data_IF_992581423294
#
_entry.id   IF_992581423294
#
_cell.length_a   1.000
_cell.length_b   1.000
_cell.length_c   1.000
_cell.angle_alpha   90.00
_cell.angle_beta   90.00
_cell.angle_gamma   90.00
#
_symmetry.space_group_name_H-M   'P 1'
#
loop_
_entity.id
_entity.type
_entity.pdbx_description
1 polymer ?
#
# COMPACT_ATOMS: atom_id res chain seq x y z
N UNK A 1 -3.58 16.17 1.42
CA UNK A 1 -3.30 14.91 0.84
C UNK A 1 -4.34 13.95 1.23
N UNK A 2 -4.93 13.45 0.76
CA UNK A 2 -6.17 12.29 0.95
C UNK A 2 -6.21 11.54 2.30
N UNK A 3 -4.56 11.18 2.10
CA UNK A 3 -4.77 10.32 3.73
C UNK A 3 -4.32 10.85 4.81
N UNK A 4 -4.39 12.30 5.18
CA UNK A 4 -4.36 12.87 5.80
C UNK A 4 -5.80 13.49 6.27
N UNK A 5 -6.55 13.61 5.15
CA UNK A 5 -8.34 13.67 5.79
C UNK A 5 -8.93 12.75 6.40
N UNK A 6 -8.51 11.46 5.73
CA UNK A 6 -8.91 10.23 6.34
C UNK A 6 -8.92 10.11 7.74
N UNK A 7 -7.53 10.29 7.98
CA UNK A 7 -7.15 9.89 9.56
C UNK A 7 -7.76 10.89 9.96
N UNK A 8 -7.82 12.42 9.92
CA UNK A 8 -8.30 13.49 10.75
C UNK A 8 -10.12 13.24 10.60
N UNK A 9 -10.43 12.86 9.70
CA UNK A 9 -12.51 11.97 9.66
C UNK A 9 -12.18 10.94 10.56
N UNK A 10 -11.22 10.02 10.79
CA UNK A 10 -11.25 8.71 11.95
C UNK A 10 -11.02 9.15 13.32
N UNK A 11 -9.82 9.92 13.40
CA UNK A 11 -9.76 10.31 14.85
C UNK A 11 -10.72 11.70 15.23
N UNK A 12 -11.82 12.34 14.12
CA UNK A 12 -12.55 13.09 14.75
C UNK A 12 -13.83 12.17 15.34
N UNK A 13 -14.44 10.99 14.71
CA UNK A 13 -14.94 10.49 15.04
C UNK A 13 -14.55 9.54 16.23
N UNK A 14 -13.62 8.89 16.68
CA UNK A 14 -12.99 8.39 17.99
C UNK A 14 -13.04 9.80 18.82
N UNK A 15 -12.89 10.99 18.84
CA UNK A 15 -13.00 12.18 19.80
C UNK A 15 -14.37 12.02 19.94
N UNK A 16 -15.65 12.02 18.95
CA UNK A 16 -16.89 12.37 19.27
C UNK A 16 -17.32 11.46 20.29
N UNK A 17 -16.87 9.97 19.46
CA UNK A 17 -17.49 9.06 20.36
C UNK A 17 -17.03 8.74 22.14
N UNK A 18 -15.60 9.58 22.30
CA UNK A 18 -15.41 9.74 23.56
C UNK A 18 -15.72 11.00 24.31
N UNK A 19 -16.34 11.83 23.47
CA UNK A 19 -16.40 12.98 24.31
C UNK A 19 -18.58 12.77 24.24
N UNK A 20 -19.11 12.01 23.46
CA UNK A 20 -20.31 11.80 23.88
C UNK A 20 -20.27 10.43 25.27
N UNK A 21 -19.68 9.33 24.91
CA UNK A 21 -19.10 8.71 26.48
C UNK A 21 -19.17 9.55 27.49
N UNK A 22 -18.23 10.36 27.53
CA UNK A 22 -17.98 11.07 28.49
C UNK A 22 -19.57 12.30 29.36
N UNK A 23 -20.01 12.68 28.34
CA UNK A 23 -21.05 13.02 28.60
C UNK A 23 -22.47 12.48 29.17
N UNK A 24 -22.59 11.35 28.13
CA UNK A 24 -23.64 10.22 28.68
C UNK A 24 -23.24 9.45 30.09
N UNK A 25 -22.13 9.87 30.64
CA UNK A 25 -21.14 9.15 32.04
C UNK A 25 -21.27 7.46 31.93
N UNK A 26 -20.76 7.37 30.62
CA UNK A 26 -20.82 6.36 30.10
C UNK A 26 -19.56 5.80 29.36
N UNK A 27 -18.07 6.53 29.70
CA UNK A 27 -16.87 6.56 29.47
C UNK A 27 -16.04 5.40 28.78
N UNK A 28 -16.85 3.91 29.95
CA UNK A 28 -16.12 2.63 29.43
C UNK A 28 -17.15 2.14 27.95
N UNK A 29 -18.23 2.71 28.02
CA UNK A 29 -19.10 2.17 26.52
C UNK A 29 -18.52 3.16 25.63
N UNK A 30 -18.23 4.60 26.07
CA UNK A 30 -17.47 5.53 24.37
C UNK A 30 -15.90 4.95 24.44
N UNK A 31 -15.46 4.25 25.26
CA UNK A 31 -14.58 4.03 24.75
C UNK A 31 -14.41 2.93 23.66
N UNK A 32 -14.99 1.75 24.45
CA UNK A 32 -15.33 0.52 23.40
C UNK A 32 -15.34 0.63 21.68
N UNK A 33 -16.74 2.17 21.47
CA UNK A 33 -16.64 2.56 20.42
C UNK A 33 -15.99 2.73 19.64
N UNK A 34 -15.30 3.58 20.33
CA UNK A 34 -13.62 4.37 19.83
C UNK A 34 -13.31 3.23 19.55
N UNK A 35 -12.87 2.32 20.14
CA UNK A 35 -12.10 1.72 19.57
C UNK A 35 -12.30 0.84 18.53
N UNK A 36 -13.45 0.02 18.60
CA UNK A 36 -13.92 -0.54 16.94
C UNK A 36 -13.89 0.70 16.07
N UNK A 37 -14.24 1.78 15.80
CA UNK A 37 -14.39 2.55 14.90
C UNK A 37 -12.69 3.28 14.34
N UNK A 38 -11.69 3.10 15.49
CA UNK A 38 -10.40 3.41 15.44
C UNK A 38 -9.57 2.28 14.24
N UNK A 39 -10.09 0.68 14.81
CA UNK A 39 -9.59 -0.66 14.27
C UNK A 39 -10.41 -0.40 12.83
N UNK A 40 -11.87 -0.79 12.61
CA UNK A 40 -12.50 -0.28 11.63
C UNK A 40 -11.84 0.55 10.50
N UNK A 41 -11.16 1.54 10.91
CA UNK A 41 -10.87 2.79 10.15
C UNK A 41 -9.42 2.52 9.86
N UNK A 42 -8.48 1.65 10.47
CA UNK A 42 -7.29 1.22 10.46
C UNK A 42 -7.43 -0.19 9.50
N UNK A 43 -7.92 -0.74 9.48
CA UNK A 43 -8.62 -1.95 8.74
C UNK A 43 -8.85 -1.43 7.14
N UNK A 44 -9.80 -0.95 7.24
CA UNK A 44 -10.15 0.18 5.92
C UNK A 44 -9.04 0.49 5.38
N UNK A 45 -8.45 0.95 5.77
CA UNK A 45 -7.04 2.18 5.54
C UNK A 45 -6.20 0.97 4.51
N UNK A 46 -5.49 0.11 5.36
CA UNK A 46 -4.55 -1.01 5.40
C UNK A 46 -5.19 -2.31 4.41
N UNK A 47 -6.16 -2.14 4.33
CA UNK A 47 -6.77 -3.24 3.32
C UNK A 47 -7.43 -2.85 2.02
N UNK A 48 -8.04 -1.43 1.86
CA UNK A 48 -8.81 -0.97 0.62
C UNK A 48 -7.96 0.67 0.41
N UNK A 49 -8.07 1.44 1.50
CA UNK A 49 -7.97 2.87 0.81
C UNK A 49 -6.33 3.33 0.18
N UNK A 50 -5.87 3.05 1.04
CA UNK A 50 -4.25 3.22 0.93
C UNK A 50 -3.66 2.94 -0.53
N UNK A 51 -4.01 2.01 -1.14
CA UNK A 51 -3.95 1.74 -3.18
C UNK A 51 -4.79 2.33 -3.69
N UNK A 52 -6.05 2.55 -2.74
CA UNK A 52 -6.82 3.66 -3.93
C UNK A 52 -6.43 4.93 -3.91
N UNK A 53 -6.00 5.58 -3.05
CA UNK A 53 -5.46 6.65 -2.19
C UNK A 53 -4.55 7.22 -3.57
N UNK A 54 -3.49 6.57 -3.26
CA UNK A 54 -2.25 6.61 -4.14
C UNK A 54 -2.31 6.67 -5.41
N UNK A 55 -3.39 5.30 -6.05
CA UNK A 55 -3.67 5.44 -7.62
C UNK A 55 -4.25 6.65 -7.86
N UNK A 56 -5.26 7.12 -7.18
CA UNK A 56 -6.87 7.86 -7.68
C UNK A 56 -6.38 8.92 -7.36
N UNK A 57 -5.73 9.37 -6.34
CA UNK A 57 -5.84 10.38 -4.85
C UNK A 57 -4.79 11.47 -4.75
N UNK A 58 -3.04 10.47 -5.45
CA UNK A 58 -2.10 11.28 -4.94
C UNK A 58 -1.58 11.43 -3.87
N UNK A 59 -2.28 9.88 -3.00
CA UNK A 59 -1.49 9.32 -1.84
C UNK A 59 -0.31 8.70 -2.08
N UNK A 60 0.57 8.80 -0.66
CA UNK A 60 1.91 8.10 -0.70
C UNK A 60 1.72 6.51 -0.32
N UNK A 61 2.83 5.69 -1.42
CA UNK A 61 2.94 4.17 -0.80
C UNK A 61 4.82 4.45 -0.75
N UNK A 62 5.40 3.50 0.02
CA UNK A 62 6.40 3.49 -0.10
C UNK A 62 6.76 2.03 -0.44
N UNK A 63 7.40 1.15 -1.45
CA UNK A 63 7.62 -0.09 -0.92
C UNK A 63 9.17 -0.31 -1.58
N UNK A 64 9.74 -1.52 -1.11
CA UNK A 64 11.57 -1.35 -0.79
C UNK A 64 11.77 -2.83 -2.05
N UNK A 65 12.61 -2.07 -3.03
CA UNK A 65 12.94 -3.56 -3.78
C UNK A 65 13.82 -4.37 -2.84
N UNK A 66 13.69 -5.53 -3.29
CA UNK A 66 14.32 -6.10 -2.40
C UNK A 66 15.99 -6.68 -2.52
N UNK A 67 16.70 -6.46 -1.55
CA UNK A 67 18.40 -6.93 -1.76
C UNK A 67 18.53 -7.47 -2.75
N UNK A 68 19.75 -6.97 -3.56
CA UNK A 68 20.20 -7.90 -5.02
C UNK A 68 19.37 -7.60 -6.24
N UNK A 69 18.32 -7.42 -5.89
CA UNK A 69 17.21 -7.22 -7.00
C UNK A 69 17.81 -5.75 -7.38
N UNK A 70 17.31 -5.79 -9.14
CA UNK A 70 17.03 -4.17 -9.74
C UNK A 70 15.93 -3.62 -9.82
N UNK A 71 15.25 -2.64 -9.73
CA UNK A 71 14.00 -2.08 -10.13
C UNK A 71 13.81 -1.91 -11.97
N UNK A 72 12.89 -2.67 -12.61
CA UNK A 72 13.00 -2.29 -14.23
C UNK A 72 11.66 -1.29 -14.52
N UNK A 73 10.30 -1.78 -13.80
CA UNK A 73 9.15 -1.01 -13.90
C UNK A 73 8.57 -1.40 -13.21
N UNK A 74 7.38 -0.38 -12.96
CA UNK A 74 5.87 -0.85 -12.24
C UNK A 74 4.89 -0.22 -13.01
N UNK A 75 3.70 -1.23 -12.90
CA UNK A 75 2.48 -0.99 -13.84
C UNK A 75 1.35 -1.27 -12.62
N UNK A 76 -0.25 -0.56 -13.04
CA UNK A 76 -1.06 -0.95 -12.61
C UNK A 76 -2.04 -1.56 -12.89
N UNK A 77 -2.44 -2.91 -12.09
CA UNK A 77 -3.66 -3.53 -13.35
C UNK A 77 -4.20 -3.85 -12.16
N UNK A 78 -5.85 -2.74 -12.90
CA UNK A 78 -6.42 -2.40 -12.03
C UNK A 78 -6.63 -2.16 -10.37
N UNK A 79 -6.30 -1.74 -9.15
CA UNK A 79 -5.94 -1.04 -8.54
C UNK A 79 -4.91 -2.01 -7.32
N UNK A 80 -4.58 -3.09 -8.77
CA UNK A 80 -3.16 -3.27 -7.41
C UNK A 80 -1.70 -2.91 -8.05
N UNK A 81 -0.76 -2.48 -8.03
CA UNK A 81 0.41 -2.24 -8.25
C UNK A 81 1.24 -3.66 -8.24
N UNK A 82 1.96 -3.70 -10.13
CA UNK A 82 2.66 -4.59 -9.79
C UNK A 82 3.92 -4.18 -10.36
N UNK A 83 4.90 -4.59 -9.17
CA UNK A 83 6.34 -4.37 -9.81
C UNK A 83 7.41 -5.61 -10.60
N UNK A 84 7.94 -5.12 -11.45
CA UNK A 84 8.73 -5.87 -11.98
C UNK A 84 10.63 -5.47 -11.49
N UNK A 85 10.99 -6.49 -11.55
CA UNK A 85 12.53 -6.44 -10.71
C UNK A 85 13.42 -7.85 -10.94
N UNK A 86 14.57 -7.42 -11.80
CA UNK A 86 15.28 -8.32 -12.29
C UNK A 86 16.30 -8.38 -11.21
N UNK A 87 16.80 -10.21 -11.09
CA UNK A 87 17.50 -10.53 -10.60
C UNK A 87 18.51 -11.24 -11.43
N UNK A 88 20.10 -10.42 -10.82
CA UNK A 88 21.31 -11.06 -12.20
C UNK A 88 21.82 -12.46 -11.52
N UNK A 89 21.41 -12.96 -10.10
CA UNK A 89 22.26 -14.41 -9.43
C UNK A 89 21.52 -14.67 -10.54
N UNK A 90 20.39 -14.68 -10.59
CA UNK A 90 19.12 -16.01 -11.41
C UNK A 90 19.27 -15.89 -12.92
N UNK A 91 18.96 -14.55 -13.13
CA UNK A 91 18.88 -14.38 -14.53
C UNK A 91 17.17 -14.30 -14.50
N UNK A 92 16.90 -14.10 -13.48
CA UNK A 92 15.13 -13.85 -13.87
C UNK A 92 14.30 -12.72 -13.73
N UNK A 93 13.20 -12.21 -14.48
CA UNK A 93 12.51 -11.04 -14.46
C UNK A 93 11.18 -11.56 -13.26
N UNK A 94 11.22 -10.74 -12.10
CA UNK A 94 10.14 -11.16 -11.33
C UNK A 94 9.06 -9.89 -10.88
N UNK A 95 8.13 -10.33 -11.36
CA UNK A 95 6.31 -9.46 -11.54
C UNK A 95 5.92 -10.13 -9.93
N UNK A 96 5.91 -9.00 -9.16
CA UNK A 96 5.47 -8.90 -7.82
C UNK A 96 4.19 -8.50 -7.99
N UNK A 97 3.07 -9.28 -7.94
CA UNK A 97 2.11 -7.98 -7.35
C UNK A 97 1.33 -7.55 -5.67
N UNK A 98 1.30 -6.18 -5.77
CA UNK A 98 1.44 -5.99 -4.15
C UNK A 98 -0.21 -5.58 -4.14
N UNK A 99 -1.66 -6.73 -4.09
CA UNK A 99 -2.59 -6.54 -3.51
C UNK A 99 -2.97 -5.71 -2.34
N UNK A 100 -4.30 -5.29 -2.24
CA UNK A 100 -5.07 -4.77 -1.26
C UNK A 100 -4.37 -5.62 0.50
N UNK A 101 -4.00 -4.56 1.27
CA UNK A 101 -3.20 -5.46 2.30
C UNK A 101 -2.62 -6.12 2.26
N UNK A 102 -1.63 -6.89 1.09
CA UNK A 102 -0.90 -7.94 0.61
C UNK A 102 -1.17 -9.12 0.95
N UNK A 103 -2.56 -9.83 1.15
CA UNK A 103 -3.18 -10.92 1.45
C UNK A 103 -2.39 -11.85 0.16
N UNK A 104 -2.80 -11.52 -0.59
CA UNK A 104 -2.87 -12.51 -2.31
C UNK A 104 -2.24 -11.86 -3.32
N UNK A 105 -0.71 -12.34 -3.16
CA UNK A 105 -0.09 -11.44 -4.23
C UNK A 105 0.01 -12.45 -5.43
N UNK A 106 -0.15 -11.85 -6.43
CA UNK A 106 0.00 -12.94 -7.89
C UNK A 106 1.89 -12.59 -7.90
N UNK A 107 2.51 -13.47 -8.37
CA UNK A 107 3.70 -13.68 -9.00
C UNK A 107 3.94 -14.35 -10.33
N UNK A 108 4.99 -13.63 -11.14
CA UNK A 108 5.51 -14.01 -12.71
C UNK A 108 6.59 -14.06 -12.39
N UNK A 109 7.18 -15.23 -12.57
CA UNK A 109 9.12 -15.64 -12.64
C UNK A 109 9.27 -15.84 -14.17
N UNK A 110 9.99 -14.71 -14.63
CA UNK A 110 10.28 -15.17 -16.21
C UNK A 110 11.56 -15.52 -16.04
N UNK A 111 12.17 -16.61 -16.82
CA UNK A 111 14.01 -16.99 -16.67
C UNK A 111 14.40 -16.92 -17.88
N UNK A 112 15.53 -16.36 -17.90
CA UNK A 112 16.77 -15.67 -18.49
C UNK A 112 16.01 -14.59 -19.34
N UNK A 113 15.75 -13.42 -18.43
CA UNK A 113 15.54 -12.65 -18.66
C UNK A 113 16.26 -11.68 -19.15
N UNK A 114 16.00 -11.34 -20.37
CA UNK A 114 17.46 -10.09 -20.85
C UNK A 114 16.15 -8.31 -20.87
N UNK A 115 16.76 -8.12 -19.41
CA UNK A 115 16.59 -6.88 -19.42
C UNK A 115 17.59 -6.32 -20.35
N UNK A 116 17.11 -5.23 -21.14
CA UNK A 116 18.16 -4.45 -22.02
C UNK A 116 18.45 -3.67 -21.28
N UNK A 117 19.63 -3.68 -20.84
CA UNK A 117 20.52 -2.61 -20.07
C UNK A 117 20.69 -2.04 -21.28
N UNK A 118 20.62 -0.98 -21.60
CA UNK A 118 20.73 -0.18 -22.78
C UNK A 118 22.12 -0.43 -23.57
N UNK A 119 22.53 -1.09 -24.76
CA UNK A 119 23.48 -1.27 -25.27
C UNK A 119 24.31 -0.08 -25.13
N UNK A 120 25.55 -0.28 -24.39
CA UNK A 120 26.96 0.72 -24.36
C UNK A 120 27.04 0.83 -25.96
N UNK A 121 26.10 0.72 -26.86
CA UNK A 121 26.43 1.30 -28.55
C UNK A 121 27.45 2.43 -28.43
N UNK A 122 28.82 2.42 -28.78
CA UNK A 122 29.84 3.62 -28.53
C UNK A 122 29.07 4.58 -29.56
N UNK A 123 28.63 5.41 -29.13
CA UNK A 123 28.28 6.99 -29.87
C UNK A 123 29.33 6.91 -30.65
N UNK A 124 28.75 7.09 -32.35
CA UNK A 124 30.11 7.31 -33.30
C UNK A 124 31.23 8.33 -33.15
#
# INVERSE_FOLDING_TARGET
MVTYLYWAAVIALVVLALFAGSRLGHLGKGAIVAGVIFLAGWLAYYFHYQQVFVKRFGGVMHIKVPNGQRHLGSTWKDDNLWIENFDPKTNECIFSEYSKGNLLEGRVIIRNCNPLMEQAVPRP
#
